data_IF_529444603561
#
_entry.id   IF_529444603561
#
_cell.length_a   1.000
_cell.length_b   1.000
_cell.length_c   1.000
_cell.angle_alpha   90.00
_cell.angle_beta   90.00
_cell.angle_gamma   90.00
#
_symmetry.space_group_name_H-M   'P 1'
#
loop_
_entity.id
_entity.type
_entity.pdbx_description
1 polymer ?
#
# COMPACT_ATOMS: atom_id res chain seq x y z
N UNK A 1 -6.69 -4.95 -11.83
CA UNK A 1 -6.34 -3.65 -12.68
C UNK A 1 -6.68 -3.84 -13.74
N UNK A 2 -5.91 -5.12 -14.63
CA UNK A 2 -5.97 -4.52 -16.32
C UNK A 2 -6.95 -4.97 -16.58
N UNK A 3 -8.05 -5.92 -16.00
CA UNK A 3 -9.34 -6.11 -16.78
C UNK A 3 -10.34 -4.98 -16.19
N UNK A 4 -9.77 -4.22 -15.11
CA UNK A 4 -10.89 -3.32 -14.28
C UNK A 4 -10.28 -2.26 -14.08
N UNK A 5 -9.63 -0.91 -14.25
CA UNK A 5 -9.12 0.17 -13.88
C UNK A 5 -9.80 0.33 -12.60
N UNK A 6 -10.64 0.25 -12.12
CA UNK A 6 -11.20 0.79 -11.22
C UNK A 6 -10.72 0.16 -9.91
N UNK A 7 -10.46 1.82 -9.11
CA UNK A 7 -9.82 1.29 -7.77
C UNK A 7 -10.26 2.24 -6.87
N UNK A 8 -10.87 1.64 -5.53
CA UNK A 8 -10.50 2.38 -4.23
C UNK A 8 -9.56 2.45 -3.25
N UNK A 9 -9.25 3.95 -2.29
CA UNK A 9 -8.23 3.53 -1.26
C UNK A 9 -9.06 4.09 -0.22
N UNK A 10 -8.86 3.40 1.21
CA UNK A 10 -9.53 4.31 2.45
C UNK A 10 -8.04 4.18 3.35
N UNK A 11 -7.91 5.76 3.67
CA UNK A 11 -6.87 6.41 4.60
C UNK A 11 -7.45 6.37 5.88
N UNK A 12 -6.83 5.71 6.90
CA UNK A 12 -7.75 5.88 8.20
C UNK A 12 -6.49 5.93 9.62
N UNK A 13 -6.71 7.07 10.22
CA UNK A 13 -5.98 7.07 11.64
C UNK A 13 -7.17 7.11 12.72
N UNK A 14 -6.74 5.72 13.21
CA UNK A 14 -7.59 5.61 14.72
C UNK A 14 -7.02 5.87 15.77
N UNK A 15 -5.38 6.50 15.70
CA UNK A 15 -5.04 6.68 16.91
C UNK A 15 -4.82 7.88 18.02
N UNK A 16 -5.51 9.32 16.80
CA UNK A 16 -5.06 10.60 17.24
C UNK A 16 -6.47 11.67 16.72
N UNK A 17 -6.82 11.82 15.73
CA UNK A 17 -7.63 12.61 14.90
C UNK A 17 -9.02 11.69 14.71
N UNK A 18 -9.17 9.97 14.52
CA UNK A 18 -10.18 8.88 14.38
C UNK A 18 -11.19 9.99 12.53
N UNK A 19 -9.58 10.10 11.76
CA UNK A 19 -10.28 10.70 10.10
C UNK A 19 -10.09 9.12 9.52
N UNK A 20 -10.95 9.23 8.37
CA UNK A 20 -11.19 8.91 7.21
C UNK A 20 -11.30 9.56 6.23
N UNK A 21 -10.04 9.30 5.14
CA UNK A 21 -10.22 9.68 3.75
C UNK A 21 -10.28 8.08 2.68
N UNK A 22 -11.35 8.43 1.81
CA UNK A 22 -12.04 7.37 0.94
C UNK A 22 -11.66 8.37 -0.46
N UNK A 23 -10.71 7.56 -1.58
CA UNK A 23 -10.37 8.32 -2.47
C UNK A 23 -10.14 6.75 -3.51
N UNK A 24 -11.20 7.66 -5.09
CA UNK A 24 -11.77 6.51 -5.27
C UNK A 24 -11.02 7.09 -7.23
N UNK A 25 -10.92 6.51 -8.36
CA UNK A 25 -9.99 6.41 -9.32
C UNK A 25 -9.86 5.55 -10.34
N UNK A 26 -8.65 5.62 -11.36
CA UNK A 26 -8.61 4.69 -12.06
C UNK A 26 -6.96 4.86 -11.91
N UNK A 27 -6.72 3.29 -11.99
CA UNK A 27 -5.37 2.70 -11.97
C UNK A 27 -4.88 2.38 -12.98
N UNK A 28 -3.38 2.33 -13.26
CA UNK A 28 -2.70 1.48 -14.37
C UNK A 28 -1.55 1.05 -13.42
N UNK A 29 -0.67 0.06 -13.98
CA UNK A 29 0.60 -0.72 -13.89
C UNK A 29 1.81 0.28 -14.32
N UNK A 30 2.59 0.12 -13.38
CA UNK A 30 3.50 0.57 -14.63
C UNK A 30 4.77 -0.17 -14.12
N UNK A 31 5.70 -0.63 -14.63
CA UNK A 31 7.10 -1.53 -14.27
C UNK A 31 7.87 -0.41 -13.59
N UNK A 32 9.03 -0.95 -13.28
CA UNK A 32 9.55 -0.15 -11.93
C UNK A 32 10.82 0.28 -13.21
N UNK A 33 10.82 -0.12 -14.31
CA UNK A 33 12.05 0.64 -14.99
C UNK A 33 11.73 1.61 -15.97
N UNK A 34 10.37 1.29 -16.34
CA UNK A 34 9.64 2.51 -17.04
C UNK A 34 9.83 3.81 -16.18
N UNK A 35 9.22 3.58 -14.60
CA UNK A 35 9.26 5.15 -13.35
C UNK A 35 10.55 5.08 -13.03
N UNK A 36 11.65 5.09 -13.14
CA UNK A 36 13.21 4.96 -13.44
C UNK A 36 13.27 5.81 -14.57
N UNK A 37 12.95 5.52 -15.51
CA UNK A 37 13.17 6.47 -16.88
C UNK A 37 12.11 7.75 -17.22
N UNK A 38 11.24 7.91 -16.04
CA UNK A 38 10.57 8.78 -15.88
C UNK A 38 10.87 9.92 -15.30
N UNK A 39 11.14 11.08 -15.89
CA UNK A 39 11.95 12.54 -15.18
C UNK A 39 11.21 13.11 -13.90
N UNK A 40 9.51 12.39 -14.04
CA UNK A 40 9.10 13.27 -13.36
C UNK A 40 8.90 12.12 -11.98
N UNK A 41 8.99 10.78 -11.91
CA UNK A 41 9.24 9.85 -11.17
C UNK A 41 10.20 9.36 -10.53
N UNK A 42 11.19 9.71 -11.28
CA UNK A 42 12.62 8.83 -10.79
C UNK A 42 13.01 9.04 -9.63
N UNK A 43 12.95 10.13 -9.04
CA UNK A 43 13.05 10.18 -7.58
C UNK A 43 12.54 9.56 -6.75
N UNK A 44 10.77 9.68 -6.40
CA UNK A 44 10.29 8.33 -5.92
C UNK A 44 10.76 7.20 -6.20
N UNK A 45 11.24 6.29 -7.11
CA UNK A 45 11.66 5.33 -8.10
C UNK A 45 12.97 5.07 -6.58
N UNK A 46 13.86 6.02 -7.04
CA UNK A 46 15.41 5.65 -6.07
C UNK A 46 14.86 6.05 -4.69
N UNK A 47 14.20 6.78 -4.29
CA UNK A 47 13.84 6.97 -2.68
C UNK A 47 13.74 5.80 -2.27
N UNK A 48 12.24 5.02 -3.10
CA UNK A 48 12.26 3.43 -2.11
C UNK A 48 13.53 2.24 -2.33
N UNK A 49 14.59 2.62 -3.58
CA UNK A 49 15.48 1.50 -3.41
C UNK A 49 16.24 1.67 -2.28
N UNK A 50 16.50 3.38 -2.06
CA UNK A 50 17.75 3.34 -0.72
C UNK A 50 17.36 2.35 0.20
N UNK A 51 15.87 2.18 0.52
CA UNK A 51 15.34 1.31 1.64
C UNK A 51 15.76 0.00 1.79
N UNK A 52 16.44 -0.81 0.28
CA UNK A 52 17.11 -1.75 0.11
C UNK A 52 16.02 -2.94 -0.27
N UNK A 53 14.42 -2.36 -0.68
CA UNK A 53 13.73 -3.10 -0.94
C UNK A 53 13.48 -2.52 -2.62
N UNK A 54 13.34 -3.44 -3.47
CA UNK A 54 13.30 -3.23 -4.94
C UNK A 54 11.41 -3.35 -5.43
N UNK A 55 11.16 -2.60 -5.71
CA UNK A 55 9.68 -2.94 -6.03
C UNK A 55 9.94 -3.50 -7.26
N UNK A 56 8.56 -4.61 -8.21
CA UNK A 56 8.39 -4.40 -9.16
C UNK A 56 7.49 -4.00 -10.03
N UNK A 57 6.59 -3.53 -9.34
CA UNK A 57 5.89 -3.04 -10.37
C UNK A 57 5.10 -1.78 -9.14
N UNK A 58 4.44 -0.53 -9.59
CA UNK A 58 4.25 0.33 -9.05
C UNK A 58 2.42 0.72 -9.91
N UNK A 59 1.98 1.06 -8.81
CA UNK A 59 0.49 0.99 -9.06
C UNK A 59 0.35 2.73 -9.13
N UNK A 60 -0.17 3.84 -10.38
CA UNK A 60 -0.66 4.72 -10.36
C UNK A 60 -2.15 4.98 -11.03
N UNK A 61 -2.33 5.65 -9.61
CA UNK A 61 -3.70 6.09 -9.48
C UNK A 61 -4.38 7.24 -10.08
N UNK A 62 -4.95 7.93 -11.47
CA UNK A 62 -5.35 8.86 -11.43
C UNK A 62 -6.63 9.01 -10.89
N UNK A 63 -6.69 9.93 -9.42
CA UNK A 63 -8.29 10.31 -8.32
C UNK A 63 -9.08 11.21 -9.00
N UNK A 64 -10.23 10.47 -9.17
CA UNK A 64 -11.21 11.32 -9.68
C UNK A 64 -12.61 11.12 -8.83
N UNK A 65 -12.01 11.21 -7.79
CA UNK A 65 -13.17 11.67 -6.35
C UNK A 65 -12.30 11.39 -5.15
N UNK A 66 -12.68 11.91 -4.11
CA UNK A 66 -12.18 11.68 -2.63
C UNK A 66 -12.75 12.47 -1.82
N UNK A 67 -13.23 11.91 -0.77
CA UNK A 67 -13.86 12.80 -0.02
C UNK A 67 -13.72 11.77 1.95
N UNK A 68 -14.13 12.13 2.78
CA UNK A 68 -13.88 12.18 4.20
C UNK A 68 -14.76 11.96 4.64
N UNK A 69 -14.45 10.74 5.63
CA UNK A 69 -15.84 9.77 6.39
C UNK A 69 -15.62 10.50 7.83
N UNK A 70 -16.92 10.47 8.20
CA UNK A 70 -17.17 10.93 9.24
C UNK A 70 -16.59 10.02 10.57
N UNK A 71 -15.88 11.02 11.47
CA UNK A 71 -14.86 10.38 12.45
C UNK A 71 -16.05 9.48 13.69
N UNK A 72 -17.30 9.70 14.19
CA UNK A 72 -17.99 9.03 14.91
C UNK A 72 -18.63 7.68 14.50
N UNK A 73 -17.54 7.08 13.31
CA UNK A 73 -18.16 6.07 12.83
C UNK A 73 -16.88 4.93 12.87
N UNK A 74 -15.57 5.72 13.51
CA UNK A 74 -14.22 5.15 13.67
C UNK A 74 -14.11 5.51 14.65
N UNK A 75 -13.33 4.00 15.33
CA UNK A 75 -13.34 3.46 16.49
C UNK A 75 -11.35 4.28 16.72
N UNK A 76 -11.39 5.16 18.42
CA UNK A 76 -10.40 5.41 19.03
C UNK A 76 -9.37 4.10 19.26
N UNK A 77 -8.00 3.81 19.02
CA UNK A 77 -7.17 2.73 19.19
C UNK A 77 -6.54 3.72 19.80
N UNK A 78 -5.46 1.73 20.16
CA UNK A 78 -3.99 2.20 21.02
C UNK A 78 -3.33 1.51 20.60
N UNK A 79 -2.52 2.22 20.03
CA UNK A 79 -1.40 1.21 19.61
C UNK A 79 -0.22 0.70 20.39
N UNK A 80 -0.57 -0.78 20.54
CA UNK A 80 0.31 -1.65 21.27
C UNK A 80 1.93 -1.86 20.80
N UNK A 81 2.79 -2.06 21.86
CA UNK A 81 4.00 -2.41 21.39
C UNK A 81 4.31 -3.48 20.45
N UNK A 82 4.84 -3.86 19.17
CA UNK A 82 5.06 -5.02 18.17
C UNK A 82 5.88 -4.63 18.07
N UNK A 83 7.71 -5.65 17.19
CA UNK A 83 8.46 -5.38 17.07
C UNK A 83 8.01 -5.60 15.41
N UNK A 84 8.10 -4.95 13.87
CA UNK A 84 7.73 -5.16 13.06
C UNK A 84 8.84 -5.12 12.19
N UNK A 85 8.86 -6.74 11.07
CA UNK A 85 10.05 -6.43 10.99
C UNK A 85 9.86 -6.07 8.87
N UNK A 86 9.89 -4.47 8.75
CA UNK A 86 9.27 -4.49 7.26
C UNK A 86 10.54 -4.91 6.58
N UNK A 87 9.95 -5.13 5.06
CA UNK A 87 10.76 -5.94 4.52
C UNK A 87 11.66 -7.21 4.15
N UNK A 88 11.52 -7.79 5.60
CA UNK A 88 11.92 -8.91 5.58
C UNK A 88 11.65 -10.16 4.40
N UNK A 89 12.62 -10.89 4.63
CA UNK A 89 12.32 -11.97 3.57
C UNK A 89 12.75 -13.37 4.74
N UNK A 90 13.17 -13.20 5.88
CA UNK A 90 13.36 -14.38 6.63
C UNK A 90 12.17 -14.93 7.08
N UNK A 91 11.71 -16.34 6.91
CA UNK A 91 10.59 -17.05 6.40
C UNK A 91 10.41 -16.87 8.23
N UNK A 92 11.53 -16.77 9.57
CA UNK A 92 11.28 -16.82 10.77
C UNK A 92 9.84 -15.47 11.39
N UNK A 93 9.92 -14.64 10.36
CA UNK A 93 9.57 -13.03 10.98
C UNK A 93 8.28 -13.02 9.63
N UNK A 94 8.24 -13.74 8.73
CA UNK A 94 6.80 -14.00 7.63
C UNK A 94 5.36 -14.30 8.58
N UNK A 95 5.55 -15.44 9.36
CA UNK A 95 4.07 -15.76 10.30
C UNK A 95 3.83 -16.93 9.67
N UNK A 96 4.43 -17.48 8.61
CA UNK A 96 4.14 -18.75 8.26
C UNK A 96 3.11 -18.66 7.33
N UNK A 97 3.00 -20.38 6.24
CA UNK A 97 1.58 -20.25 5.66
C UNK A 97 0.39 -20.49 6.42
N UNK A 98 -0.32 -19.41 7.11
CA UNK A 98 -1.54 -19.46 7.60
C UNK A 98 -2.66 -20.26 7.08
N UNK A 99 -2.78 -19.84 5.72
CA UNK A 99 -3.72 -20.46 5.12
C UNK A 99 -3.67 -22.06 4.57
N UNK A 100 -2.34 -22.28 4.68
CA UNK A 100 -2.00 -23.37 4.07
C UNK A 100 -2.15 -23.30 2.30
N UNK A 101 -1.64 -21.99 1.69
CA UNK A 101 -1.94 -21.95 0.08
C UNK A 101 -0.81 -22.66 -0.25
N UNK A 102 0.45 -23.15 0.13
CA UNK A 102 1.35 -23.74 -0.31
C UNK A 102 1.06 -25.36 -0.39
N UNK A 103 0.71 -25.95 0.67
CA UNK A 103 0.07 -27.44 0.40
C UNK A 103 -1.61 -27.56 -0.48
N UNK A 104 -1.93 -26.92 -0.65
CA UNK A 104 -3.22 -26.59 -1.35
C UNK A 104 -2.83 -27.27 -3.06
N UNK A 105 -2.59 -28.64 -3.20
CA UNK A 105 -2.86 -28.84 -4.82
C UNK A 105 -3.89 -28.90 -5.65
#
# INVERSE_FOLDING_TARGET
ILENPHMGMTFIDFFENTIGLHVNGKAKIIENDELLADETWTSVANDTQKEGALPERWIFMTVEEAYIHCSKHIPHLKKLDKKIHWGTDKEAHKGGDFFKAETCD
#
